data_IF_951311950780
#
_entry.id   IF_951311950780
#
_cell.length_a   1.000
_cell.length_b   1.000
_cell.length_c   1.000
_cell.angle_alpha   90.00
_cell.angle_beta   90.00
_cell.angle_gamma   90.00
#
_symmetry.space_group_name_H-M   'P 1'
#
loop_
_entity.id
_entity.type
_entity.pdbx_description
1 polymer ?
#
# COMPACT_ATOMS: atom_id res chain seq x y z
N UNK A 1 -21.12 18.78 17.64
CA UNK A 1 -21.12 17.20 18.45
C UNK A 1 -19.61 16.72 18.17
N UNK A 2 -18.65 17.09 17.32
CA UNK A 2 -17.43 16.38 17.45
C UNK A 2 -16.32 16.69 19.13
N UNK A 3 -16.70 18.54 19.12
CA UNK A 3 -16.18 18.99 20.26
C UNK A 3 -16.80 17.78 21.81
N UNK A 4 -17.55 17.37 21.73
CA UNK A 4 -18.47 16.67 23.27
C UNK A 4 -17.82 15.37 23.17
N UNK A 5 -16.97 14.69 21.96
CA UNK A 5 -16.65 13.20 21.83
C UNK A 5 -15.04 13.82 21.82
N UNK A 6 -14.16 14.48 21.92
CA UNK A 6 -13.20 14.81 21.76
C UNK A 6 -12.22 13.82 22.39
N UNK A 7 -12.52 13.61 24.33
CA UNK A 7 -11.93 13.01 24.90
C UNK A 7 -11.61 12.06 24.39
N UNK A 8 -12.33 11.24 24.06
CA UNK A 8 -12.77 9.86 23.23
C UNK A 8 -12.30 9.83 22.32
N UNK A 9 -11.97 10.37 21.26
CA UNK A 9 -11.41 10.47 20.09
C UNK A 9 -9.92 10.31 20.48
N UNK A 10 -9.45 11.45 21.11
CA UNK A 10 -8.28 11.63 21.46
C UNK A 10 -7.46 10.26 21.97
N UNK A 11 -8.31 9.17 22.65
CA UNK A 11 -7.91 7.93 23.15
C UNK A 11 -7.95 6.98 22.34
N UNK A 12 -9.02 7.16 21.40
CA UNK A 12 -9.06 6.18 20.07
C UNK A 12 -7.86 6.25 19.30
N UNK A 13 -7.83 7.50 18.86
CA UNK A 13 -6.89 7.71 17.55
C UNK A 13 -5.80 8.98 18.21
N UNK A 14 -4.85 7.80 19.37
CA UNK A 14 -3.45 8.25 19.88
C UNK A 14 -2.57 8.12 18.71
N UNK A 15 -2.49 8.51 17.65
CA UNK A 15 -0.91 8.58 16.65
C UNK A 15 0.51 8.79 17.53
N UNK A 16 0.54 9.87 18.91
CA UNK A 16 1.99 9.83 19.71
C UNK A 16 2.55 8.36 19.89
N UNK A 17 1.38 7.49 19.52
CA UNK A 17 1.84 6.17 20.11
C UNK A 17 2.64 5.44 19.39
N UNK A 18 2.22 5.97 17.66
CA UNK A 18 2.82 5.53 16.63
C UNK A 18 3.99 6.04 16.22
N UNK A 19 4.18 6.92 16.12
CA UNK A 19 5.11 8.08 16.15
C UNK A 19 6.65 7.94 16.60
N UNK A 20 7.98 8.13 16.13
CA UNK A 20 9.01 7.87 16.79
C UNK A 20 9.57 9.77 16.49
N UNK A 21 10.07 10.34 17.90
CA UNK A 21 10.16 11.78 17.98
C UNK A 21 11.65 11.65 18.18
N UNK A 22 11.95 12.67 16.99
CA UNK A 22 13.08 12.84 17.03
C UNK A 22 13.63 14.15 18.07
N UNK A 23 15.24 14.50 18.30
CA UNK A 23 15.39 15.45 18.81
C UNK A 23 14.89 16.95 17.90
N UNK A 24 14.66 18.12 18.47
CA UNK A 24 14.26 19.09 17.68
C UNK A 24 12.71 19.22 17.06
N UNK A 25 12.50 18.17 17.95
CA UNK A 25 10.92 17.98 17.56
C UNK A 25 10.28 17.32 16.34
N UNK A 26 11.09 16.38 15.33
CA UNK A 26 11.14 16.25 14.41
C UNK A 26 10.01 14.61 14.26
N UNK A 27 8.79 14.74 14.08
CA UNK A 27 8.03 13.33 14.10
C UNK A 27 8.32 12.52 12.87
N UNK A 28 8.53 11.22 13.06
CA UNK A 28 9.10 9.91 12.25
C UNK A 28 7.66 9.28 12.31
N UNK A 29 6.55 9.70 10.79
CA UNK A 29 5.57 9.03 10.57
C UNK A 29 6.10 7.18 10.38
N UNK A 30 5.25 6.59 10.56
CA UNK A 30 5.51 5.15 9.53
C UNK A 30 4.77 5.30 8.91
N UNK A 31 4.85 4.27 8.06
CA UNK A 31 4.02 4.00 6.56
C UNK A 31 2.85 3.52 6.80
N UNK A 32 1.41 3.59 6.03
CA UNK A 32 0.35 3.02 6.22
C UNK A 32 0.37 1.87 5.22
N UNK A 33 -0.25 0.90 5.96
CA UNK A 33 -0.13 -0.16 5.62
C UNK A 33 -1.54 -0.87 5.26
N UNK A 34 -1.95 -0.98 4.00
CA UNK A 34 -3.18 -1.74 3.61
C UNK A 34 -3.32 -3.35 4.10
N UNK A 35 -4.16 -4.16 4.32
CA UNK A 35 -4.43 -5.49 4.11
C UNK A 35 -5.93 -5.90 3.37
N UNK A 36 -6.10 -7.03 2.47
CA UNK A 36 -6.47 -7.76 1.99
C UNK A 36 -6.49 -8.84 2.58
N UNK A 37 -8.30 -9.46 2.84
CA UNK A 37 -8.00 -11.09 3.14
C UNK A 37 -8.56 -11.63 1.70
N UNK A 38 -8.18 -13.03 1.41
CA UNK A 38 -8.58 -13.86 0.03
C UNK A 38 -8.88 -13.15 -1.06
N UNK A 39 -7.71 -12.44 -1.66
CA UNK A 39 -7.52 -11.80 -2.81
C UNK A 39 -8.05 -12.94 -3.55
N UNK A 40 -8.84 -12.84 -4.31
CA UNK A 40 -8.66 -13.27 -6.02
C UNK A 40 -8.79 -12.25 -7.32
N UNK A 41 -7.47 -12.35 -7.65
CA UNK A 41 -7.05 -11.65 -8.98
C UNK A 41 -7.40 -12.56 -10.03
N UNK A 42 -7.98 -12.25 -11.11
CA UNK A 42 -8.32 -13.07 -12.33
C UNK A 42 -8.13 -11.95 -13.61
N UNK A 43 -7.16 -12.06 -14.22
CA UNK A 43 -6.45 -12.39 -15.31
C UNK A 43 -6.41 -12.99 -16.84
N UNK A 44 -5.89 -12.28 -18.05
CA UNK A 44 -5.88 -13.43 -19.13
C UNK A 44 -7.36 -13.60 -19.42
N UNK A 45 -8.62 -12.71 -19.51
CA UNK A 45 -10.10 -12.87 -20.01
C UNK A 45 -10.15 -14.51 -19.16
N UNK A 46 -9.69 -14.52 -17.62
CA UNK A 46 -10.31 -15.90 -17.29
C UNK A 46 -9.48 -16.97 -16.91
N UNK A 47 -8.25 -16.92 -17.91
CA UNK A 47 -7.30 -17.87 -18.58
C UNK A 47 -6.05 -17.79 -17.14
N UNK A 48 -6.04 -16.75 -16.36
CA UNK A 48 -5.06 -17.16 -15.41
C UNK A 48 -5.96 -16.39 -13.71
N UNK A 49 -5.56 -16.85 -12.85
CA UNK A 49 -6.11 -16.34 -11.45
C UNK A 49 -5.09 -16.82 -10.52
N UNK A 50 -5.22 -15.93 -9.53
CA UNK A 50 -3.98 -15.75 -8.56
C UNK A 50 -5.06 -15.21 -7.69
N UNK A 51 -4.55 -16.45 -6.36
CA UNK A 51 -5.49 -16.43 -4.92
C UNK A 51 -4.27 -16.24 -3.52
N UNK A 52 -4.30 -15.04 -3.06
CA UNK A 52 -3.79 -14.99 -1.77
C UNK A 52 -5.07 -14.89 -0.39
N UNK A 53 -4.32 -15.43 0.64
CA UNK A 53 -5.21 -15.54 1.66
C UNK A 53 -5.06 -14.22 2.52
N UNK A 54 -4.12 -13.35 2.46
CA UNK A 54 -3.38 -11.54 2.51
C UNK A 54 -2.63 -10.92 1.30
N UNK A 55 -2.77 -9.83 1.15
CA UNK A 55 -2.26 -8.67 0.53
C UNK A 55 -2.11 -7.97 1.36
N UNK A 56 -0.73 -7.39 1.30
CA UNK A 56 -0.35 -6.24 1.72
C UNK A 56 -0.21 -5.45 0.90
N UNK A 57 -0.40 -3.92 1.40
CA UNK A 57 0.25 -2.63 0.37
C UNK A 57 0.01 -1.61 1.18
N UNK A 58 1.42 -1.35 0.79
CA UNK A 58 2.13 0.27 1.15
C UNK A 58 1.24 1.28 0.61
N UNK A 59 0.36 2.12 1.06
CA UNK A 59 -0.36 3.16 0.54
C UNK A 59 0.29 4.59 1.08
N UNK A 60 0.98 4.69 1.49
CA UNK A 60 1.60 5.38 1.87
C UNK A 60 3.11 5.89 2.57
N UNK A 61 4.10 5.98 2.32
CA UNK A 61 5.06 5.78 2.51
C UNK A 61 6.01 6.82 3.82
N UNK A 62 6.64 6.41 4.54
CA UNK A 62 6.89 6.97 6.11
C UNK A 62 7.48 8.21 5.60
N UNK A 63 7.30 9.48 6.52
CA UNK A 63 7.67 10.40 6.01
C UNK A 63 7.91 11.61 7.31
N UNK A 64 8.65 12.31 7.37
CA UNK A 64 9.01 13.35 8.07
C UNK A 64 7.85 14.60 8.14
N UNK A 65 7.38 14.86 9.50
CA UNK A 65 6.72 15.77 9.62
C UNK A 65 6.99 16.71 11.24
N UNK A 66 6.63 17.75 11.04
CA UNK A 66 6.60 19.08 12.46
C UNK A 66 5.83 18.39 13.63
N UNK A 67 4.37 17.49 13.85
CA UNK A 67 3.51 17.87 14.52
C UNK A 67 3.07 16.17 13.65
N UNK A 68 2.91 15.37 14.77
CA UNK A 68 2.02 14.12 14.99
C UNK A 68 0.69 14.35 14.57
N UNK A 69 -0.21 13.48 13.14
CA UNK A 69 -1.37 13.69 13.31
C UNK A 69 -2.21 13.73 14.20
N UNK A 70 -3.84 14.15 14.02
CA UNK A 70 -4.63 14.25 15.43
C UNK A 70 -5.95 14.01 14.58
N UNK A 71 -6.77 13.59 15.23
CA UNK A 71 -7.97 12.92 14.81
C UNK A 71 -8.86 14.18 14.20
N UNK A 72 -8.12 15.54 14.48
CA UNK A 72 -8.97 16.73 14.31
C UNK A 72 -8.66 17.23 13.31
N UNK A 73 -6.88 17.31 12.51
CA UNK A 73 -6.54 17.27 11.11
C UNK A 73 -7.34 16.31 10.32
N UNK A 74 -7.59 15.25 10.50
CA UNK A 74 -8.48 15.02 9.68
C UNK A 74 -10.46 15.26 9.29
N UNK A 75 -10.77 15.63 10.78
CA UNK A 75 -12.22 15.55 10.76
C UNK A 75 -12.61 17.36 10.53
N UNK A 76 -11.86 18.17 11.20
CA UNK A 76 -12.42 19.45 11.20
C UNK A 76 -11.60 20.16 9.60
N UNK A 77 -10.92 19.35 8.55
CA UNK A 77 -10.33 20.11 7.58
C UNK A 77 -11.27 20.66 6.46
N UNK A 78 -13.01 19.91 6.63
CA UNK A 78 -13.91 20.47 5.73
C UNK A 78 -15.15 21.49 6.96
N UNK A 79 -14.74 22.04 7.98
CA UNK A 79 -15.70 22.74 8.88
C UNK A 79 -15.02 23.94 8.26
N UNK A 80 -15.87 24.63 7.61
CA UNK A 80 -15.70 26.22 7.32
C UNK A 80 -15.18 26.96 9.00
N UNK A 81 -14.27 27.86 8.72
CA UNK A 81 -14.04 28.50 10.31
C UNK A 81 -14.42 30.16 10.00
N UNK A 82 -15.32 30.09 8.96
CA UNK A 82 -16.03 31.34 9.01
C UNK A 82 -17.42 31.68 8.18
N UNK A 83 -18.67 32.19 8.52
CA UNK A 83 -19.66 32.60 7.91
C UNK A 83 -19.19 32.32 6.13
N UNK A 84 -20.22 32.08 5.31
CA UNK A 84 -20.58 32.30 4.02
C UNK A 84 -20.80 33.35 4.48
N UNK A 85 -20.11 34.58 2.93
CA UNK A 85 -20.72 35.85 2.07
C UNK A 85 -22.09 36.11 1.59
N UNK A 86 -22.68 36.75 2.27
CA UNK A 86 -23.96 36.92 1.76
C UNK A 86 -23.99 37.49 0.28
N UNK A 87 -24.90 36.68 -0.64
CA UNK A 87 -24.84 37.41 -1.97
C UNK A 87 -25.11 38.71 -2.36
N UNK A 88 -24.62 39.35 -3.68
CA UNK A 88 -24.82 40.79 -3.77
C UNK A 88 -26.14 41.26 -3.88
N UNK A 89 -26.27 42.17 -3.38
CA UNK A 89 -27.71 42.46 -3.89
C UNK A 89 -28.40 42.49 -5.11
N UNK A 90 -27.84 42.60 -6.45
CA UNK A 90 -28.37 42.42 -7.53
C UNK A 90 -28.80 41.04 -8.03
N UNK A 91 -27.96 39.83 -7.06
CA UNK A 91 -28.81 38.38 -7.36
C UNK A 91 -30.21 38.21 -6.38
N UNK A 92 -30.28 39.70 -5.49
CA UNK A 92 -31.52 38.95 -4.60
C UNK A 92 -32.97 39.05 -5.67
N UNK A 93 -34.07 38.03 -5.46
CA UNK A 93 -35.31 38.23 -6.33
C UNK A 93 -35.96 39.42 -6.44
N UNK A 94 -36.05 39.83 -7.08
CA UNK A 94 -36.71 41.44 -7.35
C UNK A 94 -38.63 41.51 -7.40
N UNK A 95 -38.94 40.23 -7.97
CA UNK A 95 -40.31 39.63 -7.91
C UNK A 95 -40.58 38.73 -7.27
N UNK A 96 -42.25 38.18 -7.14
CA UNK A 96 -42.59 37.10 -6.21
C UNK A 96 -42.79 35.59 -7.28
N UNK A 97 -42.61 35.69 -8.15
CA UNK A 97 -42.06 34.92 -9.26
C UNK A 97 -40.59 34.11 -8.87
N UNK A 98 -39.72 35.35 -8.63
CA UNK A 98 -38.11 35.29 -8.91
C UNK A 98 -38.10 34.98 -7.47
N UNK A 99 -38.86 35.28 -6.27
CA UNK A 99 -39.06 35.18 -4.68
C UNK A 99 -39.35 33.54 -4.73
N UNK A 100 -40.21 33.25 -5.08
CA UNK A 100 -40.95 31.88 -4.67
C UNK A 100 -39.72 30.72 -5.02
N UNK A 101 -39.21 30.62 -6.54
CA UNK A 101 -38.32 30.03 -7.20
C UNK A 101 -36.71 30.46 -6.30
N UNK A 102 -36.54 31.33 -5.87
CA UNK A 102 -35.57 31.78 -5.28
C UNK A 102 -35.42 31.33 -3.80
N UNK A 103 -36.65 30.78 -3.43
CA UNK A 103 -36.68 29.91 -1.63
C UNK A 103 -36.51 28.26 -2.33
N UNK A 104 -37.31 28.22 -3.51
CA UNK A 104 -36.69 26.32 -3.45
C UNK A 104 -35.39 26.45 -4.05
N UNK A 105 -35.14 26.67 -4.61
CA UNK A 105 -33.50 26.83 -4.85
C UNK A 105 -32.59 26.68 -3.66
N UNK A 106 -33.26 27.80 -3.25
CA UNK A 106 -32.24 28.27 -1.72
C UNK A 106 -32.38 26.90 -0.66
N UNK A 107 -33.57 26.26 -0.93
CA UNK A 107 -33.93 25.32 0.36
C UNK A 107 -33.29 23.73 -0.16
N UNK A 108 -33.24 23.50 -1.74
CA UNK A 108 -32.61 22.40 -2.12
C UNK A 108 -30.82 22.90 -2.13
N UNK A 109 -30.77 23.47 -1.97
CA UNK A 109 -28.97 24.17 -2.03
C UNK A 109 -28.80 24.20 -0.55
N UNK A 110 -29.20 24.23 0.33
CA UNK A 110 -29.63 23.89 1.80
C UNK A 110 -29.22 21.85 1.87
N UNK A 111 -29.91 21.30 1.51
CA UNK A 111 -30.27 19.81 1.19
C UNK A 111 -28.89 19.32 0.53
N UNK A 112 -28.80 20.06 -0.03
CA UNK A 112 -27.33 19.45 -1.36
C UNK A 112 -26.45 19.49 -0.09
N UNK A 113 -26.25 20.63 0.50
CA UNK A 113 -24.85 21.01 0.86
C UNK A 113 -25.06 20.64 2.38
N UNK A 114 -25.99 20.20 2.66
CA UNK A 114 -26.15 18.79 4.29
C UNK A 114 -25.54 18.01 3.96
N UNK A 115 -25.99 17.14 2.53
CA UNK A 115 -25.53 15.96 1.93
C UNK A 115 -24.15 15.96 1.82
N UNK A 116 -23.71 16.96 0.80
CA UNK A 116 -22.13 17.23 0.66
C UNK A 116 -20.94 17.19 1.84
N UNK A 117 -21.82 17.67 2.62
CA UNK A 117 -21.36 17.74 4.43
C UNK A 117 -20.96 16.73 5.05
N UNK A 118 -22.28 15.68 4.49
CA UNK A 118 -22.29 13.66 5.14
C UNK A 118 -21.13 13.29 4.54
N UNK A 119 -21.43 13.36 3.27
CA UNK A 119 -20.08 12.43 2.44
C UNK A 119 -19.02 13.06 2.81
N UNK A 120 -18.75 13.88 2.88
CA UNK A 120 -17.01 14.68 2.95
C UNK A 120 -16.79 14.20 4.77
N UNK A 121 -17.25 14.37 5.33
CA UNK A 121 -17.33 13.81 6.63
C UNK A 121 -16.95 12.03 7.28
N UNK A 122 -18.15 11.52 6.02
CA UNK A 122 -17.91 9.94 6.04
C UNK A 122 -16.02 9.86 5.68
N UNK A 123 -15.91 10.22 4.38
CA UNK A 123 -14.56 10.28 3.26
C UNK A 123 -13.26 10.33 4.60
N UNK A 124 -13.56 11.70 5.19
CA UNK A 124 -12.34 12.42 6.59
C UNK A 124 -12.25 10.88 7.60
N UNK A 125 -13.18 10.48 7.74
CA UNK A 125 -13.72 9.53 8.88
C UNK A 125 -12.97 8.13 8.32
N UNK A 126 -13.27 7.46 7.34
CA UNK A 126 -12.55 6.43 6.36
C UNK A 126 -10.65 6.88 6.24
N UNK A 127 -10.66 7.85 5.86
CA UNK A 127 -9.21 8.60 5.80
C UNK A 127 -8.42 8.17 7.00
N UNK A 128 -9.23 8.73 8.33
CA UNK A 128 -8.70 8.54 10.06
C UNK A 128 -8.39 7.14 9.80
N UNK A 129 -9.57 6.52 9.89
CA UNK A 129 -9.88 5.19 10.63
C UNK A 129 -8.43 4.60 9.56
N UNK A 130 -8.35 4.24 8.32
CA UNK A 130 -7.63 3.46 7.59
C UNK A 130 -5.74 3.90 7.67
N UNK A 131 -5.91 5.32 8.10
CA UNK A 131 -4.04 5.77 8.20
C UNK A 131 -3.74 5.46 9.60
N UNK A 132 -4.81 5.52 10.64
CA UNK A 132 -4.60 5.32 11.74
C UNK A 132 -3.98 3.18 11.87
N UNK A 133 -5.31 2.59 11.55
CA UNK A 133 -5.19 1.57 11.67
C UNK A 133 -4.29 0.92 10.71
N UNK A 134 -3.97 1.68 9.76
CA UNK A 134 -2.16 0.98 8.62
C UNK A 134 -0.83 1.44 9.50
N UNK A 135 -1.18 2.27 9.99
CA UNK A 135 0.31 2.47 11.12
C UNK A 135 0.63 1.35 12.15
N UNK A 136 -1.02 1.29 12.61
CA UNK A 136 -0.85 0.26 14.07
C UNK A 136 -0.68 -0.70 13.01
N UNK A 137 -1.01 -1.70 12.00
CA UNK A 137 -0.20 -2.45 10.89
C UNK A 137 0.94 -2.66 10.75
N UNK A 138 1.41 -1.52 10.44
CA UNK A 138 2.93 -1.41 10.62
C UNK A 138 3.63 -2.07 11.66
N UNK A 139 3.21 -1.87 12.64
CA UNK A 139 4.27 -1.92 14.19
C UNK A 139 4.01 -3.08 14.10
N UNK A 140 2.89 -4.08 13.98
CA UNK A 140 2.87 -5.74 13.62
C UNK A 140 3.27 -6.23 12.82
N UNK A 141 3.28 -5.54 11.64
CA UNK A 141 4.42 -6.80 10.43
C UNK A 141 5.68 -6.15 11.07
N UNK A 142 5.99 -5.29 11.48
CA UNK A 142 7.79 -4.70 11.92
C UNK A 142 8.23 -5.97 12.59
N UNK A 143 7.75 -6.07 13.58
CA UNK A 143 7.62 -6.93 15.34
C UNK A 143 7.69 -8.49 14.03
N UNK A 144 6.81 -8.72 12.71
CA UNK A 144 6.90 -10.34 12.58
C UNK A 144 7.99 -10.01 10.97
N UNK A 145 8.79 -9.31 11.06
CA UNK A 145 9.49 -9.20 10.25
C UNK A 145 9.34 -8.99 8.63
N UNK A 146 7.86 -8.53 8.54
CA UNK A 146 7.57 -8.57 7.33
C UNK A 146 7.47 -7.38 6.28
N UNK A 147 7.89 -6.05 7.29
CA UNK A 147 8.17 -4.66 6.93
C UNK A 147 9.44 -4.24 7.29
N UNK A 148 10.50 -3.86 6.21
CA UNK A 148 11.59 -3.06 7.36
C UNK A 148 11.50 -1.98 7.25
N UNK A 149 12.30 -1.20 8.85
CA UNK A 149 12.02 -0.16 9.59
C UNK A 149 12.65 1.25 8.44
N UNK A 150 11.80 2.36 8.52
CA UNK A 150 12.67 3.28 7.81
C UNK A 150 14.15 4.08 7.73
N UNK A 151 15.09 3.80 7.61
CA UNK A 151 16.91 4.61 7.52
C UNK A 151 16.33 5.91 7.71
N UNK A 152 16.83 6.94 8.98
CA UNK A 152 16.80 7.91 9.15
C UNK A 152 18.46 8.70 9.29
N UNK A 153 18.93 9.56 8.36
CA UNK A 153 19.92 10.10 8.97
C UNK A 153 19.96 11.19 9.33
N UNK A 154 20.65 11.21 9.92
CA UNK A 154 20.77 13.13 10.70
C UNK A 154 22.05 13.21 10.62
N UNK A 155 22.28 14.95 10.45
CA UNK A 155 23.15 15.91 10.03
C UNK A 155 23.14 16.95 11.49
N UNK A 156 24.25 17.08 12.10
CA UNK A 156 24.75 18.06 13.01
C UNK A 156 25.40 18.73 12.30
N UNK A 157 24.90 20.38 11.88
CA UNK A 157 25.67 21.60 11.16
C UNK A 157 26.22 22.37 11.88
N UNK A 158 26.02 22.36 13.81
CA UNK A 158 26.54 23.05 14.09
C UNK A 158 26.05 24.47 14.82
N UNK A 159 26.61 25.46 14.11
CA UNK A 159 26.08 26.60 14.02
C UNK A 159 26.90 27.41 12.47
N UNK A 160 25.71 27.75 11.74
CA UNK A 160 25.22 27.76 10.26
C UNK A 160 24.91 29.35 10.33
N UNK A 161 24.92 30.16 9.01
CA UNK A 161 24.29 31.50 8.82
C UNK A 161 25.17 32.24 7.75
N UNK A 162 24.38 33.22 6.87
CA UNK A 162 25.06 33.98 6.72
C UNK A 162 25.78 35.69 6.87
N UNK A 163 25.71 35.71 8.51
CA UNK A 163 25.97 36.99 8.75
C UNK A 163 24.71 37.65 9.14
N UNK A 164 23.86 37.84 8.50
CA UNK A 164 22.80 38.64 8.51
C UNK A 164 21.16 37.79 9.26
N UNK A 165 21.46 36.16 9.11
CA UNK A 165 20.56 35.13 9.96
C UNK A 165 21.72 34.48 10.57
N UNK A 166 21.12 33.41 11.40
CA UNK A 166 22.33 32.86 12.07
C UNK A 166 21.24 31.47 12.71
N UNK A 167 21.75 30.49 12.78
CA UNK A 167 20.98 29.26 13.04
C UNK A 167 22.32 28.28 14.20
N UNK A 168 21.89 28.15 15.57
CA UNK A 168 22.61 27.53 16.49
C UNK A 168 21.71 26.36 16.58
N UNK A 169 22.68 25.29 16.85
CA UNK A 169 22.19 23.70 17.08
C UNK A 169 21.76 23.41 15.16
N UNK A 170 22.64 23.99 14.33
CA UNK A 170 21.33 23.48 13.12
C UNK A 170 21.71 22.09 12.45
N UNK A 171 20.61 21.55 12.55
CA UNK A 171 19.94 19.96 12.33
C UNK A 171 19.47 19.25 10.82
N UNK A 172 19.98 18.21 10.35
CA UNK A 172 19.12 18.26 9.34
C UNK A 172 18.77 16.95 9.66
N UNK A 173 17.54 16.25 8.79
CA UNK A 173 17.16 14.72 8.61
C UNK A 173 16.56 14.54 7.51
N UNK A 174 17.06 13.37 6.90
CA UNK A 174 17.01 12.68 5.55
C UNK A 174 16.29 11.21 6.10
N UNK A 175 15.13 10.81 5.26
CA UNK A 175 14.67 9.51 5.36
C UNK A 175 15.91 9.01 3.97
N UNK A 176 16.55 8.18 4.13
CA UNK A 176 17.94 7.44 3.49
C UNK A 176 17.30 6.06 2.89
N UNK A 177 16.76 5.29 3.36
CA UNK A 177 15.92 4.11 3.48
C UNK A 177 14.19 4.04 3.21
N UNK A 178 13.61 4.11 2.51
CA UNK A 178 12.60 3.72 2.90
C UNK A 178 11.76 2.57 3.56
N UNK A 179 10.63 2.20 4.01
CA UNK A 179 10.45 1.19 4.31
C UNK A 179 9.43 0.62 3.22
N UNK A 180 9.55 -0.88 3.28
CA UNK A 180 9.60 -1.38 1.97
C UNK A 180 8.98 -3.05 2.77
N UNK A 181 7.75 -3.89 2.05
CA UNK A 181 7.72 -5.34 2.39
C UNK A 181 8.59 -6.48 2.22
N UNK A 182 8.74 -7.33 3.00
CA UNK A 182 10.04 -8.35 2.84
C UNK A 182 9.02 -9.30 2.26
N UNK A 183 9.63 -9.41 0.86
CA UNK A 183 9.10 -10.79 -0.07
C UNK A 183 10.03 -11.38 -0.23
N UNK A 184 10.13 -12.48 0.68
CA UNK A 184 10.92 -13.88 0.49
C UNK A 184 11.24 -14.38 -1.04
N UNK A 185 12.07 -14.29 -2.02
CA UNK A 185 12.23 -14.83 -2.95
C UNK A 185 12.52 -16.25 -2.64
N UNK A 186 11.67 -17.26 -3.40
CA UNK A 186 12.29 -18.93 -3.45
C UNK A 186 13.27 -18.98 -4.09
N UNK A 187 13.59 -17.91 -4.48
CA UNK A 187 15.57 -18.92 -5.52
C UNK A 187 16.70 -18.77 -4.61
N UNK A 188 16.51 -17.97 -3.38
CA UNK A 188 17.21 -17.90 -2.18
C UNK A 188 17.12 -19.16 -1.28
N UNK A 189 16.52 -20.18 -1.35
CA UNK A 189 16.35 -21.47 -0.84
C UNK A 189 16.31 -22.47 -1.90
N UNK A 190 16.61 -22.41 -3.06
CA UNK A 190 16.62 -23.53 -4.17
C UNK A 190 18.13 -24.48 -3.09
N UNK A 191 18.32 -25.32 -2.92
CA UNK A 191 19.59 -26.28 -2.77
C UNK A 191 19.89 -26.08 -4.21
N UNK A 192 20.85 -26.48 -4.60
CA UNK A 192 21.80 -26.57 -5.67
C UNK A 192 21.51 -28.04 -5.66
N UNK A 193 20.68 -28.44 -6.72
CA UNK A 193 20.58 -29.76 -7.06
C UNK A 193 21.76 -30.40 -7.23
N UNK A 194 22.42 -31.20 -6.42
CA UNK A 194 23.74 -31.96 -6.78
C UNK A 194 24.12 -32.58 -7.84
N UNK A 195 24.71 -31.89 -8.59
CA UNK A 195 24.78 -32.26 -10.06
C UNK A 195 25.13 -34.44 -10.66
N UNK A 196 24.98 -34.57 -9.09
CA UNK A 196 24.52 -35.97 -9.52
C UNK A 196 23.87 -36.98 -10.27
N UNK A 197 23.39 -37.44 -11.40
CA UNK A 197 22.32 -38.10 -12.18
C UNK A 197 22.27 -39.16 -10.99
N UNK A 198 20.52 -39.70 -10.62
CA UNK A 198 20.53 -40.86 -10.10
C UNK A 198 21.59 -42.13 -10.52
N UNK A 199 22.02 -42.56 -9.82
CA UNK A 199 22.60 -44.27 -10.09
C UNK A 199 21.01 -45.24 -9.83
N UNK A 200 20.52 -44.71 -10.83
CA UNK A 200 18.98 -46.06 -11.04
C UNK A 200 18.96 -46.14 -12.51
N UNK A 201 19.99 -46.44 -13.48
CA UNK A 201 19.74 -46.18 -14.60
C UNK A 201 20.88 -47.45 -15.11
N UNK A 202 21.61 -48.11 -14.72
CA UNK A 202 22.94 -49.15 -14.84
C UNK A 202 22.07 -50.46 -14.93
N UNK A 203 21.54 -51.18 -15.89
CA UNK A 203 21.11 -52.60 -15.75
C UNK A 203 22.13 -52.65 -16.51
N UNK A 204 23.07 -53.47 -15.90
CA UNK A 204 23.95 -54.23 -16.77
C UNK A 204 23.70 -55.16 -18.13
N UNK A 205 24.40 -55.15 -19.18
CA UNK A 205 24.09 -55.36 -20.64
C UNK A 205 23.90 -57.12 -20.11
N UNK A 206 22.35 -57.90 -20.46
CA UNK A 206 22.64 -59.12 -20.45
C UNK A 206 22.91 -59.79 -21.70
N UNK A 207 24.10 -60.98 -21.22
CA UNK A 207 24.23 -61.60 -22.46
C UNK A 207 23.35 -62.36 -23.31
N UNK A 208 22.75 -62.30 -24.58
CA UNK A 208 21.87 -62.78 -25.21
C UNK A 208 22.55 -63.96 -26.03
N UNK A 209 22.39 -65.29 -25.46
CA UNK A 209 22.62 -66.46 -25.90
C UNK A 209 21.84 -66.60 -27.52
N UNK A 210 22.59 -66.60 -28.76
CA UNK A 210 22.16 -66.87 -29.73
C UNK A 210 22.07 -68.77 -29.97
N UNK A 211 20.96 -69.23 -29.02
CA UNK A 211 21.11 -70.41 -29.08
C UNK A 211 19.17 -70.93 -29.35
N UNK A 212 18.64 -71.34 -30.61
CA UNK A 212 17.39 -71.42 -31.16
C UNK A 212 16.76 -70.49 -32.40
N UNK A 213 17.12 -70.23 -33.21
CA UNK A 213 16.33 -69.81 -34.25
C UNK A 213 16.36 -70.97 -35.34
N UNK A 214 15.02 -71.25 -35.86
CA UNK A 214 14.93 -72.65 -36.69
C UNK A 214 15.46 -71.93 -38.28
N UNK A 215 15.82 -73.17 -38.48
CA UNK A 215 16.43 -73.08 -40.16
C UNK A 215 14.94 -72.64 -40.70
N UNK A 216 15.40 -71.60 -42.22
CA UNK A 216 14.08 -71.66 -42.96
C UNK A 216 15.12 -71.55 -44.13
N UNK A 217 15.87 -72.20 -44.70
CA UNK A 217 16.39 -72.54 -46.31
C UNK A 217 14.67 -72.41 -47.07
N UNK A 218 14.77 -71.93 -47.51
CA UNK A 218 13.90 -71.55 -49.15
C UNK A 218 13.28 -70.06 -49.37
N UNK A 219 14.44 -69.41 -49.85
CA UNK A 219 13.44 -69.61 -51.52
C UNK A 219 14.45 -68.35 -52.28
N UNK A 220 15.16 -68.23 -53.28
CA UNK A 220 16.32 -67.84 -54.04
C UNK A 220 15.77 -67.32 -55.05
N UNK A 221 16.60 -66.15 -55.79
CA UNK A 221 16.38 -65.58 -56.85
C UNK A 221 14.95 -64.49 -57.48
N UNK A 222 15.64 -63.65 -58.52
CA UNK A 222 16.77 -62.84 -58.59
C UNK A 222 17.37 -61.39 -59.04
N UNK A 223 18.29 -61.00 -59.08
CA UNK A 223 18.75 -59.46 -59.60
C UNK A 223 17.91 -58.70 -60.56
N UNK A 224 17.93 -57.14 -60.18
CA UNK A 224 18.72 -56.43 -61.53
C UNK A 224 18.28 -55.26 -61.44
N UNK A 225 19.02 -54.62 -61.53
CA UNK A 225 19.65 -53.26 -62.30
C UNK A 225 18.81 -51.59 -61.96
N UNK A 226 19.35 -50.44 -61.91
CA UNK A 226 18.46 -49.67 -62.42
C UNK A 226 18.51 -48.71 -63.56
N UNK A 227 17.12 -47.98 -63.27
CA UNK A 227 17.55 -46.52 -64.59
C UNK A 227 16.44 -45.53 -63.69
#
# INVERSE_FOLDING_TARGET
MLDSQSGRLSVIFDFNKLVVIQPGGVAILPPVISESQDTFEQADAGNSVRVADRYYRILSPARLAKISPTWESYLRQHVPTKAPTLPSDELLPKNDSERSLWKDYVHQGWDDGQHLAFVNYKVSLARLERDYKGMVRYKVLLEENKVSAPMVATGDLGVTGTGMDMRENDRTYRITSPSLLNVRHPDQDRAIPSSEPPEAAAMPPGRVSMENLPDQTKDAWPDARPQ
#
